data_IF_885287947077
#
_entry.id   IF_885287947077
#
_cell.length_a   1.000
_cell.length_b   1.000
_cell.length_c   1.000
_cell.angle_alpha   90.00
_cell.angle_beta   90.00
_cell.angle_gamma   90.00
#
_symmetry.space_group_name_H-M   'P 1'
#
loop_
_entity.id
_entity.type
_entity.pdbx_description
1 polymer ?
#
# COMPACT_ATOMS: atom_id res chain seq x y z
N UNK A 1 -29.32 4.56 -65.15
CA UNK A 1 -29.02 3.56 -64.08
C UNK A 1 -28.17 2.87 -64.55
N UNK A 2 -26.57 3.33 -64.72
CA UNK A 2 -26.00 2.84 -64.62
C UNK A 2 -24.66 2.99 -64.16
N UNK A 3 -24.62 4.31 -62.91
CA UNK A 3 -23.79 4.64 -62.45
C UNK A 3 -23.99 4.09 -60.95
N UNK A 4 -24.71 4.02 -60.12
CA UNK A 4 -25.52 3.38 -58.90
C UNK A 4 -25.09 1.94 -58.49
N UNK A 5 -23.82 1.17 -59.62
CA UNK A 5 -23.00 0.25 -59.18
C UNK A 5 -22.10 -0.05 -58.88
N UNK A 6 -21.28 1.04 -59.29
CA UNK A 6 -19.83 1.76 -58.81
C UNK A 6 -19.26 2.07 -57.43
N UNK A 7 -20.17 2.66 -56.70
CA UNK A 7 -20.03 2.99 -55.78
C UNK A 7 -19.86 1.77 -54.23
N UNK A 8 -20.80 0.98 -54.52
CA UNK A 8 -20.79 -0.15 -53.52
C UNK A 8 -19.55 -1.25 -53.33
N UNK A 9 -18.75 -1.39 -54.11
CA UNK A 9 -17.26 -1.94 -54.27
C UNK A 9 -16.67 -1.24 -53.50
N UNK A 10 -16.31 0.00 -53.14
CA UNK A 10 -15.02 0.64 -52.05
C UNK A 10 -15.33 0.44 -51.08
N UNK A 11 -16.19 -0.18 -50.46
CA UNK A 11 -16.38 -0.23 -48.71
C UNK A 11 -16.20 -1.79 -48.15
N UNK A 12 -15.36 -2.44 -49.19
CA UNK A 12 -15.34 -4.30 -48.49
C UNK A 12 -13.65 -3.90 -48.07
N UNK A 13 -12.71 -3.26 -48.29
CA UNK A 13 -10.98 -3.31 -48.31
C UNK A 13 -10.44 -2.71 -47.08
N UNK A 14 -11.43 -2.43 -46.29
CA UNK A 14 -11.14 -1.62 -44.55
C UNK A 14 -11.05 -2.84 -43.37
N UNK A 15 -11.35 -4.08 -43.80
CA UNK A 15 -10.78 -5.37 -42.95
C UNK A 15 -9.97 -5.07 -42.24
N UNK A 16 -9.16 -3.93 -42.17
CA UNK A 16 -7.96 -4.06 -41.31
C UNK A 16 -8.28 -5.19 -40.13
N UNK A 17 -7.66 -6.20 -40.28
CA UNK A 17 -7.16 -6.71 -39.05
C UNK A 17 -6.22 -6.62 -37.78
N UNK A 18 -6.93 -4.93 -37.14
CA UNK A 18 -5.92 -4.96 -36.20
C UNK A 18 -5.55 -6.24 -35.38
N UNK A 19 -4.56 -6.84 -35.77
CA UNK A 19 -3.72 -7.69 -34.73
C UNK A 19 -3.55 -7.11 -33.68
N UNK A 20 -4.27 -7.53 -32.37
CA UNK A 20 -4.15 -6.79 -30.97
C UNK A 20 -2.90 -7.35 -30.56
N UNK A 21 -1.91 -6.46 -31.00
CA UNK A 21 -0.58 -6.84 -30.28
C UNK A 21 -1.40 -7.20 -28.73
N UNK A 22 -1.01 -8.34 -28.59
CA UNK A 22 -1.18 -8.69 -26.77
C UNK A 22 -0.16 -8.07 -26.25
N UNK A 23 -0.70 -6.74 -26.13
CA UNK A 23 0.38 -6.33 -25.19
C UNK A 23 0.68 -7.07 -24.14
N UNK A 24 1.86 -7.77 -23.77
CA UNK A 24 2.45 -8.62 -22.53
C UNK A 24 2.25 -7.89 -21.03
N UNK A 25 1.07 -8.20 -20.35
CA UNK A 25 0.94 -7.35 -19.52
C UNK A 25 1.85 -8.14 -17.89
N UNK A 26 2.49 -7.24 -17.66
CA UNK A 26 3.44 -7.35 -16.48
C UNK A 26 3.32 -7.39 -15.55
N UNK A 27 3.06 -8.45 -14.89
CA UNK A 27 2.36 -8.16 -13.22
C UNK A 27 3.79 -8.05 -12.69
N UNK A 28 3.43 -7.52 -11.66
CA UNK A 28 4.19 -7.53 -10.10
C UNK A 28 4.70 -8.95 -9.55
N UNK A 29 5.78 -9.70 -9.31
CA UNK A 29 6.12 -10.87 -8.80
C UNK A 29 6.26 -10.93 -7.73
N UNK A 30 7.35 -10.17 -7.96
CA UNK A 30 8.32 -9.68 -6.30
C UNK A 30 7.72 -8.58 -5.69
N UNK A 31 8.05 -8.60 -4.17
CA UNK A 31 8.44 -6.94 -3.64
C UNK A 31 9.51 -7.74 -2.57
N UNK A 32 10.37 -6.24 -2.42
CA UNK A 32 11.74 -6.33 -1.68
C UNK A 32 11.05 -5.92 -0.34
N UNK A 33 11.14 -6.39 1.12
CA UNK A 33 10.65 -5.89 2.22
C UNK A 33 11.14 -4.93 2.75
N UNK A 34 11.90 -4.86 2.48
CA UNK A 34 13.16 -3.65 2.68
C UNK A 34 12.25 -2.31 2.20
N UNK A 35 11.41 -2.29 1.09
CA UNK A 35 10.40 -1.15 0.55
C UNK A 35 9.49 -0.81 1.17
N UNK A 36 8.74 -1.89 1.74
CA UNK A 36 7.13 -1.43 2.27
C UNK A 36 7.82 -0.65 3.32
N UNK A 37 6.81 0.02 3.70
CA UNK A 37 6.33 0.74 4.70
C UNK A 37 5.35 0.01 5.56
N UNK A 38 5.76 0.26 7.00
CA UNK A 38 4.97 -0.88 7.86
C UNK A 38 4.53 0.51 9.01
N UNK A 39 3.12 0.40 8.80
CA UNK A 39 2.64 1.53 9.31
C UNK A 39 2.41 1.32 11.04
N UNK A 40 2.29 0.14 10.89
CA UNK A 40 2.05 -0.90 12.80
C UNK A 40 3.07 -1.02 13.87
N UNK A 41 4.28 -1.41 12.90
CA UNK A 41 5.42 -2.03 13.85
C UNK A 41 6.55 -1.37 13.87
N UNK A 42 6.88 -0.62 15.14
CA UNK A 42 8.68 -0.85 15.07
C UNK A 42 9.50 -1.63 14.90
N UNK A 43 9.53 -2.42 13.81
CA UNK A 43 10.17 -3.63 13.00
C UNK A 43 11.53 -2.85 12.78
N UNK A 44 12.12 -1.43 13.26
CA UNK A 44 13.37 -0.83 12.92
C UNK A 44 14.13 -1.06 14.43
N UNK A 45 13.68 -1.18 15.51
CA UNK A 45 14.30 -1.85 16.88
C UNK A 45 14.96 -3.19 16.37
N UNK A 46 14.34 -3.87 15.84
CA UNK A 46 14.56 -5.76 16.28
C UNK A 46 14.81 -6.46 14.67
N UNK A 47 14.51 -5.87 13.60
CA UNK A 47 14.33 -6.30 12.40
C UNK A 47 15.05 -5.61 11.25
N UNK A 48 16.48 -6.07 10.89
CA UNK A 48 16.84 -5.32 9.55
C UNK A 48 16.87 -6.30 8.57
N UNK A 49 15.67 -5.66 7.62
CA UNK A 49 15.34 -6.58 5.99
C UNK A 49 16.74 -6.67 5.72
N UNK A 50 17.03 -7.88 4.99
CA UNK A 50 17.74 -8.11 3.91
C UNK A 50 17.30 -7.79 2.90
N UNK A 51 17.88 -7.32 2.09
CA UNK A 51 17.97 -6.81 0.99
C UNK A 51 17.04 -8.22 -0.32
N UNK A 52 17.62 -9.53 0.13
CA UNK A 52 17.18 -10.58 0.11
C UNK A 52 15.77 -10.98 -0.40
N UNK A 53 15.08 -10.40 0.94
CA UNK A 53 13.45 -11.06 1.57
C UNK A 53 12.86 -10.00 0.68
N UNK A 54 11.94 -10.96 0.17
CA UNK A 54 10.72 -10.62 -0.79
C UNK A 54 9.30 -11.37 -0.30
N UNK A 55 8.90 -10.73 -0.81
CA UNK A 55 7.53 -11.10 -0.77
C UNK A 55 6.89 -11.79 -2.22
N UNK A 56 6.04 -12.75 -1.89
CA UNK A 56 6.00 -12.84 -3.35
C UNK A 56 4.14 -13.16 -3.67
N UNK A 57 4.14 -12.82 -4.96
CA UNK A 57 2.29 -12.34 -5.02
C UNK A 57 1.59 -13.61 -6.42
N UNK A 58 0.50 -13.87 -5.70
CA UNK A 58 -0.13 -15.23 -7.02
C UNK A 58 -0.90 -14.52 -7.21
N UNK A 59 -1.80 -14.59 -8.93
CA UNK A 59 -3.01 -14.24 -9.32
C UNK A 59 -3.89 -15.22 -9.67
N UNK A 60 -5.32 -14.74 -9.84
CA UNK A 60 -6.42 -15.84 -10.13
C UNK A 60 -6.50 -15.37 -11.56
N UNK A 61 -7.11 -16.27 -12.14
CA UNK A 61 -7.46 -16.08 -13.43
C UNK A 61 -7.74 -14.80 -13.90
N UNK A 62 -8.48 -13.86 -13.26
CA UNK A 62 -8.74 -12.15 -13.37
C UNK A 62 -7.91 -11.88 -13.53
N UNK A 63 -6.56 -11.91 -13.23
CA UNK A 63 -5.06 -11.66 -13.15
C UNK A 63 -5.13 -10.11 -12.22
N UNK A 64 -5.85 -10.71 -11.02
CA UNK A 64 -6.05 -9.94 -9.53
C UNK A 64 -5.12 -11.13 -8.31
N UNK A 65 -4.58 -10.10 -8.04
CA UNK A 65 -3.57 -10.72 -6.40
C UNK A 65 -4.28 -11.82 -5.51
N UNK A 66 -4.17 -12.89 -5.49
CA UNK A 66 -5.34 -14.28 -4.73
C UNK A 66 -3.90 -14.42 -3.56
N UNK A 67 -3.04 -14.60 -3.73
CA UNK A 67 -2.27 -14.67 -2.35
C UNK A 67 -0.82 -14.35 -2.52
N UNK A 68 -0.51 -13.71 -1.10
CA UNK A 68 0.79 -13.31 -0.94
C UNK A 68 1.18 -14.06 0.24
N UNK A 69 2.58 -14.66 -0.32
CA UNK A 69 3.69 -15.43 0.36
C UNK A 69 4.65 -14.18 0.95
N UNK A 70 5.17 -15.04 2.28
CA UNK A 70 6.41 -14.12 2.80
C UNK A 70 5.58 -12.89 3.41
N UNK A 71 5.16 -13.45 4.81
CA UNK A 71 5.13 -12.44 5.91
C UNK A 71 6.05 -13.10 7.42
N UNK A 72 6.08 -11.76 7.71
CA UNK A 72 7.25 -12.05 9.64
C UNK A 72 6.39 -13.26 10.13
N UNK A 73 7.29 -13.78 10.78
CA UNK A 73 7.31 -14.97 12.00
C UNK A 73 8.38 -14.41 12.78
N UNK A 74 8.32 -14.84 14.04
CA UNK A 74 8.60 -14.39 15.03
C UNK A 74 10.12 -15.78 15.10
N UNK A 75 11.19 -15.72 15.22
CA UNK A 75 12.21 -16.41 15.65
C UNK A 75 12.94 -16.84 16.55
N UNK A 76 13.07 -17.20 17.50
CA UNK A 76 13.66 -17.19 19.18
C UNK A 76 15.09 -17.54 18.80
N UNK A 77 16.01 -16.59 18.88
CA UNK A 77 17.46 -16.29 18.90
C UNK A 77 17.75 -16.49 20.31
N UNK A 78 18.24 -17.81 21.00
CA UNK A 78 18.28 -17.27 22.42
C UNK A 78 16.98 -17.03 22.88
N UNK A 79 17.63 -15.44 24.21
CA UNK A 79 16.84 -14.88 24.89
C UNK A 79 16.26 -13.69 23.95
N UNK A 80 16.78 -13.47 22.71
CA UNK A 80 16.17 -12.47 22.08
C UNK A 80 15.33 -12.99 21.02
N UNK A 81 14.00 -12.13 20.97
CA UNK A 81 13.08 -12.50 19.94
C UNK A 81 13.08 -11.57 18.58
N UNK A 82 13.24 -12.27 17.61
CA UNK A 82 13.93 -11.70 16.45
C UNK A 82 12.61 -12.23 15.18
N UNK A 83 12.24 -11.37 14.33
CA UNK A 83 11.70 -11.47 13.35
C UNK A 83 12.27 -12.28 11.77
N UNK A 84 11.82 -13.17 11.42
CA UNK A 84 12.12 -13.56 9.59
C UNK A 84 11.11 -13.30 8.97
N UNK A 85 11.12 -13.28 7.43
CA UNK A 85 10.27 -13.58 6.40
C UNK A 85 9.96 -15.08 6.26
N UNK A 86 8.79 -15.49 6.53
CA UNK A 86 8.59 -16.93 6.26
C UNK A 86 7.24 -17.17 5.25
N UNK A 87 7.88 -18.19 4.30
CA UNK A 87 6.43 -18.57 3.38
C UNK A 87 5.71 -19.27 3.92
N UNK A 88 5.87 -19.68 5.29
CA UNK A 88 4.86 -20.48 5.94
C UNK A 88 3.41 -19.80 6.62
N UNK A 89 3.94 -18.32 6.32
CA UNK A 89 2.96 -17.00 6.31
C UNK A 89 2.74 -16.53 4.84
N UNK A 90 1.37 -16.68 5.01
CA UNK A 90 0.86 -16.05 3.96
C UNK A 90 -0.43 -15.00 4.17
N UNK A 91 -1.33 -14.35 3.18
CA UNK A 91 -2.20 -13.54 2.88
C UNK A 91 -2.89 -14.74 2.08
N UNK A 92 -4.34 -14.97 1.96
CA UNK A 92 -5.31 -15.35 0.77
C UNK A 92 -5.86 -14.00 0.60
N UNK A 93 -6.38 -14.00 -0.31
CA UNK A 93 -7.19 -12.45 -1.25
C UNK A 93 -7.99 -13.08 -1.56
N UNK A 94 -9.35 -12.58 -1.51
CA UNK A 94 -10.54 -12.93 -2.68
C UNK A 94 -11.36 -11.75 -2.30
N UNK A 95 -12.28 -11.33 -3.95
CA UNK A 95 -12.91 -10.72 -4.13
C UNK A 95 -14.14 -10.65 -4.47
N UNK A 96 -15.22 -9.94 -3.92
CA UNK A 96 -16.54 -9.71 -3.84
C UNK A 96 -16.94 -8.20 -4.42
N UNK A 97 -17.83 -7.67 -5.18
CA UNK A 97 -17.80 -6.56 -5.98
C UNK A 97 -16.46 -5.88 -5.21
N UNK A 98 -16.84 -4.46 -4.77
CA UNK A 98 -15.87 -3.47 -4.41
C UNK A 98 -15.08 -3.78 -3.14
N UNK A 99 -15.66 -4.81 -2.55
CA UNK A 99 -15.00 -5.67 -1.16
C UNK A 99 -13.40 -6.54 -1.52
N UNK A 100 -12.45 -6.59 -0.66
CA UNK A 100 -11.21 -7.42 -0.82
C UNK A 100 -11.03 -8.21 0.75
N UNK A 101 -11.25 -9.17 0.45
CA UNK A 101 -11.14 -9.67 1.88
C UNK A 101 -9.42 -10.34 1.67
N UNK A 102 -8.79 -10.32 2.47
CA UNK A 102 -7.89 -10.73 2.87
C UNK A 102 -7.74 -11.75 4.75
N UNK A 103 -7.38 -12.90 4.34
CA UNK A 103 -7.45 -14.02 5.13
C UNK A 103 -5.56 -14.16 5.55
N UNK A 104 -5.50 -14.15 6.49
CA UNK A 104 -4.16 -14.57 7.07
C UNK A 104 -3.86 -15.52 7.54
N UNK A 105 -2.92 -16.55 7.36
CA UNK A 105 -2.43 -17.64 8.06
C UNK A 105 -2.30 -17.40 9.53
N UNK A 106 -2.67 -18.54 10.37
CA UNK A 106 -2.47 -18.56 11.54
C UNK A 106 -0.75 -18.73 12.36
N UNK A 107 0.19 -18.38 11.53
CA UNK A 107 1.17 -18.16 11.80
C UNK A 107 1.93 -16.52 12.00
N UNK A 108 1.06 -15.87 11.33
CA UNK A 108 1.45 -14.42 11.19
C UNK A 108 1.40 -13.59 12.46
N UNK A 109 2.59 -12.99 12.97
CA UNK A 109 2.61 -12.57 14.40
C UNK A 109 2.49 -11.16 14.07
N UNK A 110 2.68 -10.41 12.96
CA UNK A 110 2.24 -9.09 12.91
C UNK A 110 1.03 -8.68 12.18
N UNK A 111 0.22 -8.44 13.73
CA UNK A 111 -1.62 -8.19 13.36
C UNK A 111 -2.17 -9.17 12.59
N UNK A 112 -2.19 -10.01 13.59
CA UNK A 112 -2.62 -11.75 12.89
C UNK A 112 -4.49 -11.42 13.15
N UNK A 113 -4.83 -10.41 12.31
CA UNK A 113 -6.29 -9.87 12.12
C UNK A 113 -6.64 -10.20 10.19
N UNK A 114 -7.54 -10.53 10.01
CA UNK A 114 -8.01 -10.67 9.12
C UNK A 114 -8.69 -9.63 8.57
N UNK A 115 -8.39 -8.94 7.33
CA UNK A 115 -9.21 -7.34 7.20
C UNK A 115 -10.16 -7.45 5.73
N UNK A 116 -10.97 -6.96 5.84
CA UNK A 116 -11.62 -6.46 4.64
C UNK A 116 -11.44 -4.97 4.17
N UNK A 117 -11.27 -4.87 3.00
CA UNK A 117 -11.15 -3.22 2.50
C UNK A 117 -12.37 -2.89 1.42
N UNK A 118 -12.51 -2.02 1.41
CA UNK A 118 -13.85 -1.35 0.30
C UNK A 118 -13.22 -0.58 -0.66
N UNK A 119 -13.02 -0.58 -2.13
CA UNK A 119 -12.45 -0.08 -2.69
C UNK A 119 -12.94 0.54 -3.73
N UNK A 120 -13.42 1.80 -3.90
CA UNK A 120 -14.47 2.48 -4.85
C UNK A 120 -13.47 3.20 -5.79
N UNK A 121 -13.22 2.83 -7.11
CA UNK A 121 -13.09 3.89 -7.79
C UNK A 121 -11.14 4.24 -7.55
N UNK A 122 -10.75 3.06 -7.12
CA UNK A 122 -9.51 2.83 -7.21
C UNK A 122 -9.21 3.60 -5.81
N UNK A 123 -9.88 4.31 -4.90
CA UNK A 123 -9.73 4.74 -3.72
C UNK A 123 -10.20 4.25 -2.89
N UNK A 124 -9.34 3.68 -1.71
CA UNK A 124 -10.09 3.07 -0.55
C UNK A 124 -10.94 3.73 0.12
N UNK A 125 -12.33 3.28 0.44
CA UNK A 125 -13.43 3.94 1.09
C UNK A 125 -13.63 3.64 2.66
N UNK A 126 -13.34 2.08 2.99
CA UNK A 126 -13.14 1.56 4.00
C UNK A 126 -12.19 0.62 4.56
N UNK A 127 -11.90 0.52 5.56
CA UNK A 127 -11.08 -0.62 5.74
C UNK A 127 -11.49 -1.64 7.39
N UNK A 128 -11.88 -2.59 7.62
CA UNK A 128 -12.09 -3.00 8.33
C UNK A 128 -11.30 -4.03 8.95
N UNK A 129 -10.58 -4.10 10.45
CA UNK A 129 -10.26 -5.13 10.82
C UNK A 129 -11.12 -6.40 11.60
N UNK A 130 -10.77 -7.08 11.64
CA UNK A 130 -11.65 -8.54 12.00
C UNK A 130 -10.84 -8.88 13.19
N UNK A 131 -11.63 -8.74 14.56
CA UNK A 131 -10.79 -8.61 15.84
C UNK A 131 -12.10 -9.77 16.53
N UNK A 132 -11.96 -10.95 16.39
CA UNK A 132 -12.40 -12.33 17.22
C UNK A 132 -14.48 -11.36 16.59
N UNK A 133 -14.83 -11.09 17.83
CA UNK A 133 -16.44 -10.55 17.49
C UNK A 133 -16.29 -8.92 17.34
N UNK A 134 -15.34 -8.29 18.10
CA UNK A 134 -15.33 -6.10 17.60
C UNK A 134 -14.18 -6.41 16.16
N UNK A 135 -15.18 -5.44 15.75
CA UNK A 135 -14.28 -5.05 14.20
C UNK A 135 -14.08 -3.66 14.34
N UNK A 136 -13.12 -3.43 13.66
CA UNK A 136 -12.44 -1.65 13.73
C UNK A 136 -12.92 -1.48 12.66
N UNK A 137 -13.41 -0.48 12.35
CA UNK A 137 -13.43 -0.14 10.87
C UNK A 137 -13.12 1.45 10.59
N UNK A 138 -11.96 1.55 10.15
CA UNK A 138 -11.53 2.78 9.26
C UNK A 138 -12.38 3.30 8.15
N UNK A 139 -12.92 4.20 8.33
CA UNK A 139 -13.42 5.42 6.94
C UNK A 139 -12.71 6.39 6.27
N UNK A 140 -12.66 6.51 5.36
CA UNK A 140 -11.83 7.12 4.24
C UNK A 140 -13.08 8.63 3.60
N UNK A 141 -12.55 9.68 3.90
CA UNK A 141 -13.51 10.77 3.08
C UNK A 141 -12.34 11.41 2.59
N UNK A 142 -12.57 12.02 1.30
CA UNK A 142 -11.74 12.72 0.36
C UNK A 142 -12.42 13.82 -0.04
N UNK A 143 -11.42 14.70 0.30
CA UNK A 143 -11.79 16.67 0.02
C UNK A 143 -10.36 17.22 -1.04
N UNK A 144 -10.34 17.94 -1.98
CA UNK A 144 -9.29 17.97 -2.23
C UNK A 144 -7.99 17.37 -2.38
N UNK A 145 -6.76 17.46 -2.11
CA UNK A 145 -5.76 16.87 -1.31
C UNK A 145 -5.43 16.41 -0.43
N UNK A 146 -6.56 16.33 0.15
CA UNK A 146 -6.77 15.39 1.78
C UNK A 146 -7.70 14.21 1.63
N UNK A 147 -6.99 13.35 2.44
CA UNK A 147 -7.86 12.19 2.77
C UNK A 147 -7.77 11.96 3.91
N UNK A 148 -9.24 12.13 4.75
CA UNK A 148 -9.47 11.86 6.09
C UNK A 148 -9.75 10.46 6.51
N UNK A 149 -8.95 10.10 7.62
CA UNK A 149 -9.09 8.59 8.37
C UNK A 149 -10.14 8.70 9.40
N UNK A 150 -11.26 8.45 9.66
CA UNK A 150 -11.69 8.21 10.94
C UNK A 150 -12.55 6.90 11.32
N UNK A 151 -12.59 6.79 12.63
CA UNK A 151 -12.75 6.09 13.53
C UNK A 151 -14.42 6.19 14.24
N UNK A 152 -15.50 5.75 14.49
CA UNK A 152 -16.80 6.32 15.08
C UNK A 152 -16.64 7.64 14.95
N UNK A 153 -16.69 8.46 13.52
CA UNK A 153 -16.42 9.89 13.14
C UNK A 153 -15.03 10.77 14.11
N UNK A 154 -14.33 10.07 14.72
CA UNK A 154 -13.43 10.42 15.47
C UNK A 154 -12.17 10.67 14.29
N UNK A 155 -11.47 11.72 13.93
CA UNK A 155 -10.51 11.93 13.46
C UNK A 155 -8.96 11.28 14.05
N UNK A 156 -8.52 10.36 12.89
CA UNK A 156 -7.61 9.47 13.61
C UNK A 156 -6.32 9.79 12.52
N UNK A 157 -6.37 10.27 11.13
CA UNK A 157 -5.14 10.69 10.70
C UNK A 157 -5.45 11.88 9.21
N UNK A 158 -5.14 11.87 8.65
CA UNK A 158 -5.31 13.11 7.86
C UNK A 158 -3.95 12.61 6.61
N UNK A 159 -4.12 12.69 5.13
CA UNK A 159 -3.27 11.91 4.20
C UNK A 159 -2.95 13.49 3.71
N UNK A 160 -2.15 13.91 3.02
CA UNK A 160 -1.98 15.31 2.40
C UNK A 160 -1.18 15.21 0.52
N UNK A 161 -1.79 15.02 -0.16
CA UNK A 161 -1.32 14.26 -1.46
C UNK A 161 -1.35 15.52 -2.33
N UNK A 162 -0.13 16.04 -2.89
CA UNK A 162 0.48 16.73 -3.98
C UNK A 162 1.42 15.95 -5.00
N UNK A 163 0.64 16.55 -6.29
CA UNK A 163 1.08 16.36 -7.48
C UNK A 163 0.70 14.19 -8.10
N UNK A 164 -0.26 13.88 -7.02
CA UNK A 164 -0.66 12.69 -6.97
C UNK A 164 0.09 11.62 -5.59
N UNK A 165 1.28 12.03 -5.34
CA UNK A 165 2.10 11.25 -3.96
C UNK A 165 1.70 12.49 -2.97
N UNK A 166 1.80 11.37 -2.18
CA UNK A 166 1.29 10.87 -0.38
C UNK A 166 2.88 12.20 0.26
N UNK A 167 2.40 12.89 0.43
CA UNK A 167 3.60 13.85 1.08
C UNK A 167 3.94 14.26 2.78
N UNK A 168 2.52 13.85 2.99
CA UNK A 168 2.26 14.19 4.52
C UNK A 168 1.12 13.10 5.31
N UNK A 169 1.62 13.01 6.33
CA UNK A 169 0.41 12.15 7.37
C UNK A 169 0.24 13.06 8.52
N UNK A 170 -0.61 12.98 9.10
CA UNK A 170 -1.05 13.54 10.31
C UNK A 170 -1.30 12.68 11.31
N UNK A 171 -1.34 12.26 12.38
CA UNK A 171 -2.03 11.25 13.30
C UNK A 171 -1.96 11.83 14.82
N UNK A 172 -3.75 12.13 15.01
CA UNK A 172 -3.85 12.68 16.21
C UNK A 172 -3.65 11.55 17.07
N UNK A 173 -2.82 12.46 18.09
CA UNK A 173 -3.86 11.77 19.79
C UNK A 173 -4.16 12.08 20.60
N UNK A 174 -4.99 11.80 21.31
CA UNK A 174 -6.17 12.20 22.05
C UNK A 174 -6.21 11.51 23.81
N UNK A 175 -6.66 12.38 24.72
CA UNK A 175 -6.78 12.03 26.09
C UNK A 175 -8.12 11.33 26.66
N UNK A 176 -8.47 10.34 27.40
CA UNK A 176 -9.43 9.66 28.02
C UNK A 176 -10.86 10.70 27.32
N UNK A 177 -11.16 11.80 27.42
CA UNK A 177 -11.99 12.65 27.42
C UNK A 177 -12.36 13.34 25.91
N UNK A 178 -11.19 12.51 24.76
CA UNK A 178 -11.68 12.59 23.44
C UNK A 178 -11.06 13.86 23.25
N UNK A 179 -10.30 14.75 23.75
CA UNK A 179 -10.13 15.74 23.02
C UNK A 179 -8.38 15.61 22.48
N UNK A 180 -8.13 16.74 21.56
CA UNK A 180 -6.89 16.61 21.11
C UNK A 180 -5.59 16.98 21.97
N UNK A 181 -4.64 16.04 22.04
CA UNK A 181 -3.62 16.47 23.18
C UNK A 181 -2.69 16.38 22.15
N UNK A 182 -2.29 16.60 21.31
CA UNK A 182 -1.12 16.01 19.91
C UNK A 182 -1.03 15.97 18.83
N UNK A 183 -0.01 15.35 18.08
CA UNK A 183 0.03 15.03 16.75
C UNK A 183 1.33 14.10 16.87
N UNK A 184 1.67 13.64 15.53
CA UNK A 184 2.88 12.86 15.18
C UNK A 184 2.28 13.38 13.53
N UNK A 185 3.64 13.49 13.07
CA UNK A 185 3.56 14.18 11.53
C UNK A 185 4.29 13.60 11.12
N UNK A 186 4.03 12.60 9.84
CA UNK A 186 5.18 11.99 9.29
C UNK A 186 4.95 12.64 7.79
N UNK A 187 6.38 13.14 7.50
CA UNK A 187 6.68 13.41 6.19
C UNK A 187 7.33 13.09 4.92
N UNK A 188 7.12 12.27 4.01
CA UNK A 188 7.59 11.67 2.80
C UNK A 188 8.25 13.05 1.55
N UNK A 189 9.01 12.33 1.55
CA UNK A 189 10.59 12.98 0.88
C UNK A 189 10.94 12.23 -0.34
N UNK A 190 12.04 12.83 -1.15
CA UNK A 190 12.87 12.11 -2.45
C UNK A 190 12.21 10.75 -3.30
N UNK A 191 10.70 11.66 -4.13
CA UNK A 191 10.29 10.30 -4.52
C UNK A 191 11.02 10.25 -6.29
N UNK A 192 10.91 9.37 -6.66
CA UNK A 192 11.51 8.98 -7.76
C UNK A 192 10.29 9.79 -8.74
N UNK A 193 10.92 9.10 -10.37
CA UNK A 193 10.13 9.45 -11.39
C UNK A 193 9.43 8.15 -11.80
N UNK A 194 9.63 6.70 -11.02
CA UNK A 194 8.98 5.75 -11.69
C UNK A 194 7.48 5.76 -10.82
N UNK A 195 6.66 5.15 -11.95
CA UNK A 195 5.58 4.58 -11.26
C UNK A 195 5.35 3.69 -10.26
N UNK A 196 4.90 3.93 -9.32
CA UNK A 196 4.51 2.78 -8.20
C UNK A 196 3.83 2.21 -7.51
N UNK A 197 4.23 0.89 -8.33
CA UNK A 197 4.11 -1.06 -8.35
C UNK A 197 2.63 -1.00 -7.54
N UNK A 198 2.80 -0.48 -6.19
CA UNK A 198 1.99 -0.74 -5.08
C UNK A 198 0.95 0.15 -5.52
N UNK A 199 0.91 1.60 -6.09
CA UNK A 199 -0.51 2.18 -6.33
C UNK A 199 -1.60 1.51 -5.85
N UNK A 200 -2.72 2.16 -5.40
CA UNK A 200 -3.96 1.51 -5.07
C UNK A 200 -4.45 -0.10 -4.20
N UNK A 201 -2.83 -0.71 -3.75
CA UNK A 201 -2.90 -2.22 -3.52
C UNK A 201 -2.48 -1.84 -2.06
N UNK A 202 -3.88 -0.99 -1.38
CA UNK A 202 -3.82 -0.97 -0.05
C UNK A 202 -4.30 -2.17 0.74
N UNK A 203 -4.21 -3.62 0.34
CA UNK A 203 -4.90 -4.66 1.08
C UNK A 203 -3.07 -5.52 0.83
N UNK A 204 -2.24 -5.00 0.49
CA UNK A 204 -1.09 -5.41 0.69
C UNK A 204 -0.39 -5.03 2.11
N UNK A 205 0.01 -6.16 2.73
CA UNK A 205 0.99 -5.83 4.26
C UNK A 205 2.02 -4.95 3.91
N UNK A 206 1.99 -3.55 4.57
CA UNK A 206 3.45 -3.10 4.44
C UNK A 206 3.08 -2.26 2.66
N UNK A 207 2.25 -2.03 2.18
CA UNK A 207 1.68 -1.23 1.18
C UNK A 207 0.86 -0.45 1.07
N UNK A 208 0.38 -0.40 2.38
CA UNK A 208 -0.83 0.86 2.60
C UNK A 208 -0.46 2.32 2.31
N UNK A 209 0.57 2.63 3.02
CA UNK A 209 1.14 3.97 2.98
C UNK A 209 1.39 4.17 1.57
N UNK A 210 2.30 3.42 0.88
CA UNK A 210 2.66 3.57 -0.64
C UNK A 210 1.37 3.47 -1.41
N UNK A 211 0.58 2.69 -1.10
CA UNK A 211 -0.63 3.08 -2.24
C UNK A 211 -1.54 4.11 -2.47
N UNK A 212 -1.10 5.24 -1.61
CA UNK A 212 -1.49 6.37 -2.03
C UNK A 212 -1.00 7.55 -2.84
N UNK A 213 0.76 6.83 -2.82
CA UNK A 213 1.64 7.68 -4.03
C UNK A 213 1.71 7.04 -5.57
N UNK A 214 1.60 8.08 -6.29
CA UNK A 214 2.30 7.90 -7.86
C UNK A 214 3.39 7.60 -8.11
N UNK A 215 4.37 8.04 -7.33
CA UNK A 215 5.47 7.32 -7.34
C UNK A 215 6.42 6.84 -6.06
N UNK A 216 7.50 6.51 -5.34
CA UNK A 216 8.09 5.67 -4.70
C UNK A 216 8.88 7.53 -4.11
N UNK A 217 8.22 7.08 -2.64
CA UNK A 217 8.81 7.99 -1.72
C UNK A 217 10.64 6.93 -1.11
N UNK A 218 11.60 7.64 -0.49
CA UNK A 218 12.64 7.08 -0.10
C UNK A 218 12.77 7.66 0.84
N UNK A 219 12.38 8.64 1.49
CA UNK A 219 12.88 9.08 2.89
C UNK A 219 11.13 9.48 3.47
N UNK A 220 11.25 9.04 4.60
CA UNK A 220 10.66 9.86 5.09
C UNK A 220 10.88 10.38 6.90
N UNK A 221 10.48 11.31 7.45
CA UNK A 221 10.55 12.05 8.52
C UNK A 221 9.50 12.37 9.16
N UNK A 222 9.60 11.87 10.88
CA UNK A 222 8.23 11.94 11.78
C UNK A 222 8.91 12.77 13.05
N UNK A 223 7.76 13.48 13.04
CA UNK A 223 8.07 14.43 14.38
C UNK A 223 6.76 14.12 15.51
N UNK A 224 7.06 14.37 16.78
CA UNK A 224 5.66 14.46 17.48
C UNK A 224 5.49 15.88 18.08
N UNK A 225 4.23 16.22 18.27
CA UNK A 225 3.88 17.59 19.13
C UNK A 225 2.69 17.42 19.88
N UNK A 226 2.95 18.11 21.29
CA UNK A 226 2.28 18.68 22.02
C UNK A 226 1.30 19.15 22.00
N UNK A 227 -0.09 19.83 22.09
CA UNK A 227 -0.92 20.57 22.64
C UNK A 227 -0.15 21.63 23.47
N UNK A 228 -0.16 22.68 23.22
CA UNK A 228 0.48 23.27 25.04
C UNK A 228 -0.38 25.19 24.07
N UNK A 229 -1.39 25.54 24.98
CA UNK A 229 -1.96 26.73 24.75
C UNK A 229 -2.61 27.28 23.36
N UNK A 230 -3.36 26.57 23.06
CA UNK A 230 -3.80 26.67 21.41
C UNK A 230 -2.95 26.19 20.03
N UNK A 231 -1.28 25.65 20.84
CA UNK A 231 0.06 26.06 19.59
C UNK A 231 0.18 24.46 19.39
N UNK A 232 0.86 23.93 18.57
CA UNK A 232 1.62 22.41 18.65
C UNK A 232 3.04 22.49 18.90
N UNK A 233 3.66 22.66 19.68
CA UNK A 233 4.94 22.43 19.87
C UNK A 233 5.38 21.00 19.90
N UNK A 234 6.62 20.79 19.93
CA UNK A 234 7.76 19.60 19.44
C UNK A 234 7.81 19.19 20.58
N UNK A 235 7.50 17.84 20.69
CA UNK A 235 8.01 17.54 21.99
C UNK A 235 9.59 16.76 22.48
N UNK A 236 10.33 16.84 21.26
CA UNK A 236 11.82 16.74 21.12
C UNK A 236 11.45 15.21 20.36
N UNK A 237 10.61 14.57 20.44
CA UNK A 237 10.33 13.23 19.13
C UNK A 237 10.98 13.43 18.32
N UNK A 238 11.89 12.67 17.52
CA UNK A 238 12.58 12.89 15.65
C UNK A 238 12.64 11.80 15.67
N UNK A 239 12.30 11.15 14.50
CA UNK A 239 12.67 9.47 13.83
C UNK A 239 12.85 9.82 12.41
N UNK A 240 14.18 9.66 11.85
CA UNK A 240 14.02 9.61 10.28
C UNK A 240 14.13 7.92 9.95
N UNK A 241 13.83 8.00 8.54
CA UNK A 241 14.15 6.70 8.00
C UNK A 241 14.43 7.30 6.87
N UNK A 242 15.83 6.92 5.71
CA UNK A 242 16.11 6.39 4.65
C UNK A 242 15.49 4.94 4.41
N UNK A 243 14.61 4.73 3.43
CA UNK A 243 14.43 3.46 2.83
C UNK A 243 15.24 2.90 2.15
N UNK A 244 15.87 1.31 2.56
CA UNK A 244 17.02 1.01 1.65
C UNK A 244 16.79 0.90 0.21
N UNK A 245 16.44 1.90 -0.47
CA UNK A 245 15.79 2.32 -2.09
C UNK A 245 16.85 2.20 -2.25
N UNK A 246 18.31 2.12 -2.71
CA UNK A 246 19.40 2.52 -3.36
C UNK A 246 19.00 2.49 -4.79
N UNK A 247 17.75 3.47 -5.48
CA UNK A 247 17.46 3.65 -6.65
C UNK A 247 18.54 4.14 -7.42
N UNK A 248 19.95 3.24 -6.80
CA UNK A 248 21.08 3.12 -8.17
C UNK A 248 19.96 2.70 -9.44
N UNK A 249 20.25 3.33 -10.56
CA UNK A 249 19.72 2.92 -11.68
C UNK A 249 19.56 1.87 -12.48
N UNK A 250 20.83 0.52 -11.33
CA UNK A 250 20.92 -1.03 -11.52
C UNK A 250 20.11 -1.59 -10.57
N UNK A 251 19.60 -1.07 -9.97
CA UNK A 251 19.31 -1.90 -9.08
C UNK A 251 17.20 -1.73 -8.67
N UNK A 252 16.85 -0.81 -9.70
CA UNK A 252 15.25 -1.17 -9.61
C UNK A 252 14.63 -2.61 -9.95
N UNK A 253 15.51 -3.21 -10.96
CA UNK A 253 15.12 -5.00 -10.67
C UNK A 253 15.13 -5.50 -9.58
N UNK A 254 15.65 -5.31 -8.72
CA UNK A 254 15.91 -5.88 -7.28
C UNK A 254 15.10 -5.84 -5.90
N UNK A 255 13.92 -4.50 -6.32
CA UNK A 255 12.98 -3.77 -5.38
C UNK A 255 11.92 -4.89 -6.03
N UNK A 256 11.11 -4.62 -6.99
CA UNK A 256 10.38 -5.33 -7.59
C UNK A 256 10.23 -6.27 -8.77
N UNK A 257 10.08 -7.14 -8.95
CA UNK A 257 9.94 -7.74 -10.17
C UNK A 257 8.97 -8.34 -11.11
N UNK A 258 8.97 -8.14 -12.34
CA UNK A 258 7.84 -8.26 -13.07
C UNK A 258 7.86 -10.07 -13.71
N UNK A 259 6.70 -10.53 -13.74
CA UNK A 259 6.44 -11.81 -14.41
C UNK A 259 5.91 -10.87 -15.61
N UNK A 260 6.33 -11.54 -17.23
CA UNK A 260 5.23 -10.96 -18.33
C UNK A 260 5.01 -12.53 -18.72
N UNK A 261 3.95 -12.49 -19.21
CA UNK A 261 3.59 -13.77 -20.10
C UNK A 261 3.46 -13.97 -21.53
#
# INVERSE_FOLDING_TARGET
MKNLLLILSFFLVFSCSRDEEKVNECKLSTVNVSTLAYDDINISSTYNPNFSEKIRLSYDSQNRISKILGSFIPVMVGSLGSYTISDDAYDEITYSGNSVYVKISANQMIRPYDKEFVILNNKIASQKIIIGTNNLVYNYEYSGNQIVEKINNKLIRTFSIENGNLTKIEKWNYNDSNQIIGKIETIFSDFDNSENLLKNKFFINGAFIKAFSKNNFRNFETKGYVLQNGSYVSDGSYYTKTLAMTYNSENIANVFEKKCN
#
